data_IF_080053792112
#
_entry.id   IF_080053792112
#
_cell.length_a   1.000
_cell.length_b   1.000
_cell.length_c   1.000
_cell.angle_alpha   90.00
_cell.angle_beta   90.00
_cell.angle_gamma   90.00
#
_symmetry.space_group_name_H-M   'P 1'
#
loop_
_entity.id
_entity.type
_entity.pdbx_description
1 polymer ?
#
# COMPACT_ATOMS: atom_id res chain seq x y z
N UNK A 1 -5.40 10.49 24.54
CA UNK A 1 -4.23 10.91 23.47
C UNK A 1 -5.10 10.95 22.18
N UNK A 2 -6.23 11.11 21.83
CA UNK A 2 -7.20 11.74 20.86
C UNK A 2 -7.03 13.45 21.20
N UNK A 3 -7.28 13.67 22.22
CA UNK A 3 -6.97 15.68 22.97
C UNK A 3 -5.45 15.40 22.62
N UNK A 4 -4.83 15.47 22.65
CA UNK A 4 -3.32 15.60 22.70
C UNK A 4 -3.20 16.15 21.01
N UNK A 5 -3.29 15.12 20.37
CA UNK A 5 -3.48 15.05 18.88
C UNK A 5 -3.93 15.96 17.77
N UNK A 6 -4.75 16.34 18.40
CA UNK A 6 -5.91 17.64 18.04
C UNK A 6 -5.78 18.76 18.66
N UNK A 7 -4.47 18.95 19.41
CA UNK A 7 -4.08 19.84 19.90
C UNK A 7 -3.00 20.66 19.10
N UNK A 8 -2.12 19.76 18.38
CA UNK A 8 -1.26 19.90 16.98
C UNK A 8 -1.67 20.11 15.85
N UNK A 9 -2.89 19.98 15.84
CA UNK A 9 -3.41 20.01 14.29
C UNK A 9 -3.51 18.31 13.92
N UNK A 10 -3.95 18.01 14.33
CA UNK A 10 -3.69 16.19 14.11
C UNK A 10 -5.42 15.67 14.45
N UNK A 11 -5.59 14.94 13.43
CA UNK A 11 -7.08 14.13 13.82
C UNK A 11 -6.59 12.58 13.87
N UNK A 12 -7.64 11.97 14.71
CA UNK A 12 -7.04 10.08 14.52
C UNK A 12 -8.12 9.47 13.92
N UNK A 13 -7.94 8.71 13.11
CA UNK A 13 -9.15 8.05 12.17
C UNK A 13 -8.87 6.85 12.54
N UNK A 14 -9.50 6.49 13.18
CA UNK A 14 -10.04 4.84 13.91
C UNK A 14 -11.18 4.23 13.19
N UNK A 15 -10.65 2.85 12.37
CA UNK A 15 -11.65 1.98 11.51
C UNK A 15 -11.44 1.10 12.41
N UNK A 16 -12.51 0.48 13.06
CA UNK A 16 -13.08 -0.55 14.29
C UNK A 16 -13.30 -2.00 13.37
N UNK A 17 -13.80 -2.20 12.15
CA UNK A 17 -14.09 -2.83 11.42
C UNK A 17 -13.19 -3.08 10.08
N UNK A 18 -11.99 -2.65 9.85
CA UNK A 18 -10.67 -3.22 9.13
C UNK A 18 -9.83 -2.88 10.29
N UNK A 19 -10.17 -2.36 11.86
CA UNK A 19 -8.82 -2.83 12.61
C UNK A 19 -7.46 -1.98 12.61
N UNK A 20 -7.56 -1.02 12.33
CA UNK A 20 -6.58 -0.01 11.92
C UNK A 20 -6.63 1.52 12.47
N UNK A 21 -6.34 2.08 12.36
CA UNK A 21 -6.26 3.68 13.21
C UNK A 21 -4.62 4.18 12.68
N UNK A 22 -4.83 5.41 11.82
CA UNK A 22 -4.21 6.19 11.57
C UNK A 22 -4.20 7.71 12.11
N UNK A 23 -3.20 8.59 12.03
CA UNK A 23 -3.00 10.18 12.37
C UNK A 23 -3.18 10.66 11.14
N UNK A 24 -4.42 11.77 10.50
CA UNK A 24 -4.61 12.52 9.23
C UNK A 24 -4.52 13.97 9.77
N UNK A 25 -3.79 14.70 8.96
CA UNK A 25 -3.87 16.33 8.72
C UNK A 25 -5.44 16.69 8.39
N UNK A 26 -6.13 17.25 9.12
CA UNK A 26 -7.28 17.53 8.08
C UNK A 26 -6.48 19.15 7.36
N UNK A 27 -7.18 19.24 5.85
CA UNK A 27 -6.99 20.41 4.91
C UNK A 27 -7.34 21.18 5.47
N UNK A 28 -6.31 22.49 5.43
CA UNK A 28 -7.02 23.89 6.00
C UNK A 28 -8.03 24.32 5.30
N UNK A 29 -8.97 25.17 5.56
CA UNK A 29 -9.80 25.70 5.10
C UNK A 29 -9.25 26.63 4.05
N UNK A 30 -9.98 27.05 3.20
CA UNK A 30 -8.94 27.95 1.90
C UNK A 30 -9.20 29.37 2.23
N UNK A 31 -9.41 30.14 3.00
CA UNK A 31 -9.80 31.09 3.12
C UNK A 31 -9.08 31.33 4.74
N UNK A 32 -8.54 30.33 5.52
CA UNK A 32 -7.47 30.44 6.59
C UNK A 32 -5.87 31.41 6.46
N UNK A 33 -5.93 32.34 7.58
CA UNK A 33 -5.31 33.13 7.46
C UNK A 33 -3.98 32.84 7.84
N UNK A 34 -4.12 31.60 8.38
CA UNK A 34 -2.64 31.23 8.95
C UNK A 34 -2.83 29.52 8.72
N UNK A 35 -2.45 28.99 7.93
CA UNK A 35 -2.94 27.37 7.42
C UNK A 35 -1.92 26.82 8.74
N UNK A 36 -2.07 26.02 9.27
CA UNK A 36 -1.38 24.61 10.06
C UNK A 36 -0.13 24.46 9.79
N UNK A 37 0.76 24.14 10.37
CA UNK A 37 1.82 23.16 9.66
C UNK A 37 1.78 22.21 9.65
N UNK A 38 2.57 21.58 7.86
CA UNK A 38 2.05 20.23 8.08
C UNK A 38 3.38 19.67 8.72
N UNK A 39 2.80 18.96 9.49
CA UNK A 39 3.29 17.67 10.23
C UNK A 39 3.62 16.53 10.06
N UNK A 40 2.51 15.71 9.23
CA UNK A 40 2.48 14.81 8.53
C UNK A 40 3.36 14.79 6.96
N UNK A 41 4.39 13.71 7.10
CA UNK A 41 5.10 13.71 5.56
C UNK A 41 4.36 13.63 4.87
N UNK A 42 3.82 13.71 3.29
CA UNK A 42 3.64 13.01 2.65
C UNK A 42 4.51 12.08 1.91
N UNK A 43 4.25 11.12 1.49
CA UNK A 43 5.45 9.79 1.05
C UNK A 43 4.85 9.96 -0.66
N UNK A 44 5.87 10.01 -1.48
CA UNK A 44 5.55 10.10 -2.85
C UNK A 44 5.62 8.82 -3.02
N UNK A 45 4.73 7.56 -3.37
CA UNK A 45 4.88 6.14 -4.11
C UNK A 45 5.57 6.44 -5.74
N UNK A 46 6.60 5.37 -6.03
CA UNK A 46 7.19 5.18 -7.18
C UNK A 46 5.80 4.37 -7.89
N UNK A 47 5.98 4.42 -9.42
CA UNK A 47 5.34 3.84 -10.36
C UNK A 47 5.19 2.18 -9.56
N UNK A 48 6.66 1.46 -9.41
CA UNK A 48 6.26 0.32 -8.92
C UNK A 48 5.87 -0.16 -7.37
N UNK A 49 5.37 1.08 -6.60
CA UNK A 49 4.88 0.77 -5.34
C UNK A 49 3.75 1.34 -5.49
N UNK A 50 2.77 2.25 -5.98
CA UNK A 50 1.63 2.39 -6.46
C UNK A 50 0.93 1.25 -7.26
N UNK A 51 1.35 0.55 -7.69
CA UNK A 51 1.43 -0.68 -9.44
C UNK A 51 1.26 -2.04 -7.91
N UNK A 52 2.15 -2.29 -6.75
CA UNK A 52 1.70 -3.21 -6.10
C UNK A 52 1.05 -2.55 -5.22
N UNK A 53 0.69 -1.88 -4.83
CA UNK A 53 -0.44 -1.24 -3.63
C UNK A 53 -1.96 -1.61 -4.43
N UNK A 54 -1.86 -1.00 -5.89
CA UNK A 54 -3.05 -1.53 -6.26
C UNK A 54 -3.96 -3.46 -6.52
N UNK A 55 -2.65 -3.68 -6.36
CA UNK A 55 -2.57 -5.07 -6.46
C UNK A 55 -3.18 -5.58 -5.29
N UNK A 56 -2.92 -5.32 -4.21
CA UNK A 56 -2.32 -5.92 -3.29
C UNK A 56 -4.03 -5.32 -2.28
N UNK A 57 -4.67 -3.67 -3.08
CA UNK A 57 -5.91 -3.39 -2.64
C UNK A 57 -6.65 -4.12 -3.11
N UNK A 58 -6.58 -5.27 -4.05
CA UNK A 58 -7.80 -5.82 -5.56
C UNK A 58 -7.65 -7.30 -4.25
N UNK A 59 -6.24 -7.94 -4.12
CA UNK A 59 -6.63 -9.25 -3.30
C UNK A 59 -6.83 -9.11 -1.51
N UNK A 60 -7.14 -7.97 -1.18
CA UNK A 60 -7.63 -7.92 0.32
C UNK A 60 -8.84 -7.85 -0.51
N UNK A 61 -9.35 -7.29 -1.18
CA UNK A 61 -11.10 -7.09 -1.73
C UNK A 61 -11.42 -8.41 -1.70
N UNK A 62 -10.83 -9.39 -2.65
CA UNK A 62 -11.08 -10.83 -3.04
C UNK A 62 -10.70 -11.79 -2.21
N UNK A 63 -10.15 -11.29 -0.90
CA UNK A 63 -10.05 -12.38 0.28
C UNK A 63 -11.46 -11.97 1.43
N UNK A 64 -11.85 -10.76 1.42
CA UNK A 64 -12.55 -10.51 2.14
C UNK A 64 -13.95 -11.28 1.45
N UNK A 65 -13.94 -10.81 0.25
CA UNK A 65 -15.73 -11.18 -0.35
C UNK A 65 -15.01 -12.82 -0.55
N UNK A 66 -14.51 -13.74 -0.09
CA UNK A 66 -14.58 -15.02 -0.04
C UNK A 66 -14.82 -15.83 0.58
N UNK A 67 -16.37 -16.42 0.59
CA UNK A 67 -17.15 -16.84 2.06
C UNK A 67 -16.37 -17.99 2.51
N UNK A 68 -15.14 -18.55 2.26
CA UNK A 68 -14.62 -19.71 2.87
C UNK A 68 -13.29 -18.77 3.87
N UNK A 69 -13.21 -17.67 3.96
CA UNK A 69 -12.33 -17.19 4.52
C UNK A 69 -12.75 -16.87 6.25
N UNK A 70 -11.89 -17.68 7.06
CA UNK A 70 -12.44 -17.25 8.69
C UNK A 70 -11.14 -15.97 9.23
N UNK A 71 -11.05 -15.27 8.67
CA UNK A 71 -10.08 -14.43 9.06
C UNK A 71 -9.69 -13.31 8.08
N UNK A 72 -10.66 -12.13 8.20
CA UNK A 72 -10.16 -10.47 7.56
C UNK A 72 -8.80 -10.26 6.99
N UNK A 73 -8.09 -10.96 7.72
CA UNK A 73 -6.67 -10.86 7.99
C UNK A 73 -5.69 -11.58 6.49
N UNK A 74 -5.56 -11.14 5.48
CA UNK A 74 -4.78 -11.58 3.97
C UNK A 74 -3.33 -11.44 4.37
N UNK A 75 -2.79 -12.97 5.08
CA UNK A 75 -1.63 -13.22 4.86
C UNK A 75 -1.07 -13.56 3.28
N UNK A 76 0.15 -13.54 3.08
CA UNK A 76 1.10 -14.08 1.97
C UNK A 76 2.11 -14.09 2.41
N UNK A 77 3.11 -15.02 1.18
CA UNK A 77 4.39 -15.33 1.21
C UNK A 77 5.08 -14.05 0.36
N UNK A 78 6.56 -13.89 0.81
CA UNK A 78 7.67 -13.36 -0.36
C UNK A 78 7.32 -13.72 -1.68
N UNK A 79 7.14 -14.88 -2.03
CA UNK A 79 7.22 -15.69 -3.29
C UNK A 79 5.58 -15.16 -3.91
N UNK A 80 4.42 -15.13 -3.49
CA UNK A 80 3.17 -14.80 -4.18
C UNK A 80 2.96 -13.17 -4.16
N UNK A 81 4.28 -12.32 -3.25
CA UNK A 81 4.15 -10.52 -3.44
C UNK A 81 4.91 -10.65 -4.78
N UNK A 82 5.87 -11.49 -5.26
CA UNK A 82 6.65 -11.24 -6.30
C UNK A 82 5.83 -11.75 -7.69
N UNK A 83 5.09 -12.93 -7.45
CA UNK A 83 4.49 -13.43 -8.66
C UNK A 83 3.55 -12.23 -8.94
N UNK A 84 2.72 -11.69 -8.25
CA UNK A 84 1.56 -10.68 -8.28
C UNK A 84 2.01 -9.29 -8.61
N UNK A 85 3.49 -9.23 -8.36
CA UNK A 85 4.10 -7.92 -8.92
C UNK A 85 4.57 -8.38 -10.00
N UNK A 86 5.01 -9.47 -10.22
CA UNK A 86 5.70 -9.93 -11.93
C UNK A 86 4.42 -10.24 -13.33
N UNK A 87 3.32 -10.41 -12.31
CA UNK A 87 2.52 -10.23 -13.75
C UNK A 87 1.97 -8.95 -14.60
N UNK A 88 2.48 -7.95 -13.49
CA UNK A 88 2.52 -6.28 -14.23
C UNK A 88 3.95 -5.72 -14.69
N UNK A 89 4.84 -6.33 -14.33
CA UNK A 89 6.31 -5.53 -15.39
C UNK A 89 6.57 -6.50 -16.49
N UNK A 90 6.29 -5.66 -17.78
CA UNK A 90 6.91 -6.79 -18.85
C UNK A 90 8.06 -7.31 -18.91
N UNK A 91 8.39 -8.37 -19.36
CA UNK A 91 9.36 -9.26 -19.18
C UNK A 91 10.78 -8.34 -19.47
N UNK A 92 11.33 -8.63 -18.10
CA UNK A 92 13.16 -7.68 -18.22
C UNK A 92 13.69 -8.34 -19.15
N UNK A 93 14.60 -7.81 -19.54
CA UNK A 93 16.07 -8.82 -20.44
C UNK A 93 16.72 -9.60 -18.95
N UNK A 94 16.54 -9.10 -18.36
CA UNK A 94 16.97 -9.63 -16.96
C UNK A 94 16.15 -9.70 -15.50
N UNK A 95 15.48 -11.19 -15.36
CA UNK A 95 14.57 -11.00 -14.47
C UNK A 95 15.55 -11.50 -12.79
N UNK A 96 16.72 -11.64 -12.83
CA UNK A 96 17.13 -11.61 -11.44
C UNK A 96 17.14 -10.02 -11.18
N UNK A 97 17.23 -8.89 -11.90
CA UNK A 97 17.09 -7.31 -11.57
C UNK A 97 15.59 -7.27 -11.23
N UNK A 98 15.15 -7.75 -11.90
CA UNK A 98 13.54 -7.35 -11.34
C UNK A 98 13.17 -7.82 -10.11
N UNK A 99 13.61 -9.38 -9.62
CA UNK A 99 13.52 -9.59 -8.24
C UNK A 99 13.98 -9.13 -7.66
N UNK A 100 14.99 -8.81 -7.36
CA UNK A 100 15.61 -7.56 -6.61
C UNK A 100 15.24 -5.92 -6.70
N UNK A 101 14.45 -5.51 -7.21
CA UNK A 101 13.61 -3.98 -7.32
C UNK A 101 12.33 -4.57 -6.60
N UNK A 102 11.68 -5.37 -7.19
CA UNK A 102 10.39 -5.90 -6.35
C UNK A 102 10.52 -6.65 -4.86
N UNK A 103 11.98 -7.26 -4.49
CA UNK A 103 12.08 -7.47 -2.92
C UNK A 103 12.37 -5.45 -2.27
N UNK A 104 12.77 -4.34 -2.49
CA UNK A 104 12.96 -3.18 -2.74
C UNK A 104 11.73 -2.13 -2.00
N UNK A 105 11.01 -2.74 -3.32
CA UNK A 105 9.06 -2.19 -3.33
C UNK A 105 8.45 -2.43 -1.87
N UNK A 106 8.46 -3.77 -2.18
CA UNK A 106 7.99 -4.83 -0.60
C UNK A 106 8.65 -3.93 0.39
N UNK A 107 10.12 -4.19 1.07
CA UNK A 107 10.20 -3.54 1.68
C UNK A 107 10.05 -2.30 1.98
N UNK A 108 9.99 -1.45 1.21
CA UNK A 108 9.50 0.12 1.19
C UNK A 108 7.81 -0.15 1.50
N UNK A 109 7.14 -1.49 1.11
CA UNK A 109 5.64 -1.29 1.80
C UNK A 109 5.56 -1.24 3.15
N UNK A 110 6.42 -2.40 3.45
CA UNK A 110 7.21 -2.72 5.24
C UNK A 110 7.40 -1.66 5.97
N UNK A 111 8.33 -0.80 5.15
CA UNK A 111 8.68 0.42 6.15
C UNK A 111 7.33 1.56 6.14
N UNK A 112 6.48 1.74 5.17
CA UNK A 112 5.59 2.88 4.86
C UNK A 112 4.02 1.94 5.93
N UNK A 113 4.48 0.70 6.70
CA UNK A 113 3.12 0.02 7.26
C UNK A 113 1.87 -0.60 6.74
N UNK A 114 2.36 -0.24 5.23
CA UNK A 114 1.17 -1.34 4.45
C UNK A 114 1.36 -2.85 4.28
N UNK A 115 2.53 -3.28 4.54
CA UNK A 115 2.71 -4.59 4.65
C UNK A 115 3.64 -4.81 6.20
N UNK A 116 3.08 -5.70 6.78
CA UNK A 116 3.78 -6.17 8.21
C UNK A 116 4.55 -7.77 7.92
N UNK A 117 5.54 -7.65 8.37
CA UNK A 117 5.96 -9.14 8.28
C UNK A 117 5.76 -9.99 9.81
N UNK A 118 5.23 -10.89 9.63
CA UNK A 118 4.50 -11.56 10.32
C UNK A 118 5.64 -13.44 10.94
N UNK A 119 6.10 -13.44 9.99
CA UNK A 119 6.92 -14.64 10.29
C UNK A 119 8.29 -14.39 9.06
N UNK A 120 9.43 -14.60 10.00
CA UNK A 120 10.72 -14.60 8.88
C UNK A 120 10.84 -16.05 8.96
N UNK A 121 11.29 -16.43 7.77
CA UNK A 121 12.28 -17.95 7.28
C UNK A 121 13.18 -17.38 6.76
N UNK A 122 14.48 -18.28 7.98
CA UNK A 122 15.50 -17.40 7.25
C UNK A 122 16.25 -18.93 6.17
N UNK A 123 15.62 -20.16 6.11
CA UNK A 123 16.44 -20.97 5.56
C UNK A 123 15.50 -20.97 4.47
N UNK A 124 14.48 -20.55 4.06
CA UNK A 124 13.63 -19.56 2.65
C UNK A 124 13.23 -18.84 2.65
N UNK A 125 13.81 -17.57 1.83
CA UNK A 125 13.38 -16.16 2.24
C UNK A 125 11.89 -15.84 1.80
N UNK A 126 11.55 -16.81 0.31
CA UNK A 126 10.76 -16.56 0.50
C UNK A 126 9.28 -17.42 0.40
N UNK A 127 9.68 -17.84 1.65
CA UNK A 127 8.45 -18.35 2.98
C UNK A 127 8.65 -17.60 3.63
N UNK A 128 8.91 -15.85 4.07
CA UNK A 128 8.78 -15.28 4.52
C UNK A 128 7.59 -14.78 4.38
N UNK A 129 6.44 -14.76 5.75
CA UNK A 129 5.34 -14.24 5.53
C UNK A 129 4.98 -12.86 5.95
N UNK A 130 4.08 -12.27 4.94
CA UNK A 130 4.15 -10.96 5.42
C UNK A 130 2.03 -10.87 5.28
N UNK A 131 1.68 -9.77 6.37
CA UNK A 131 0.51 -9.64 6.39
C UNK A 131 0.31 -8.24 6.13
N UNK A 132 -1.00 -8.08 5.03
CA UNK A 132 -1.07 -7.11 4.11
C UNK A 132 -2.10 -6.41 5.11
N UNK A 133 -2.02 -4.99 4.60
CA UNK A 133 -2.39 -3.99 6.30
C UNK A 133 -3.72 -3.73 5.50
N UNK A 134 -5.24 -3.67 5.70
CA UNK A 134 -6.02 -2.98 5.70
C UNK A 134 -6.08 -1.47 5.33
N UNK A 135 -4.68 -0.91 6.27
CA UNK A 135 -4.32 0.52 6.27
C UNK A 135 -4.27 0.89 4.46
N UNK A 136 -4.65 -0.17 4.01
CA UNK A 136 -4.59 0.32 1.90
C UNK A 136 -5.85 0.68 1.80
N UNK A 137 -7.18 0.39 2.75
CA UNK A 137 -8.31 0.96 2.23
C UNK A 137 -8.44 1.83 2.28
N UNK A 138 -7.52 2.59 3.66
CA UNK A 138 -7.60 4.02 3.90
C UNK A 138 -6.88 4.76 3.20
N UNK A 139 -6.10 4.61 2.53
CA UNK A 139 -5.13 5.03 1.48
C UNK A 139 -5.42 5.21 0.21
N UNK A 140 -5.92 3.98 -0.20
CA UNK A 140 -6.62 3.78 -1.58
C UNK A 140 -7.92 3.83 -1.70
N UNK A 141 -8.75 5.11 -1.26
CA UNK A 141 -9.97 4.62 -1.55
C UNK A 141 -10.37 4.06 -2.98
N UNK A 142 -11.69 3.99 -2.67
CA UNK A 142 -12.47 3.46 -4.69
C UNK A 142 -11.88 4.24 -5.72
N UNK A 143 -12.31 5.84 -5.48
CA UNK A 143 -12.21 6.93 -6.05
C UNK A 143 -10.75 6.73 -6.36
N UNK A 144 -9.60 6.69 -5.78
CA UNK A 144 -8.39 7.07 -5.89
C UNK A 144 -7.69 5.95 -6.65
N UNK A 145 -8.44 4.69 -6.14
CA UNK A 145 -7.75 3.50 -6.95
C UNK A 145 -8.60 3.50 -8.29
N UNK A 146 -9.81 3.95 -8.96
CA UNK A 146 -10.02 3.74 -10.42
C UNK A 146 -9.01 5.26 -10.93
N UNK A 147 -8.82 6.48 -10.12
CA UNK A 147 -8.10 7.03 -10.88
C UNK A 147 -6.85 6.62 -11.15
N UNK A 148 -5.93 5.79 -9.98
CA UNK A 148 -4.56 5.29 -10.49
C UNK A 148 -4.73 4.41 -11.43
N UNK A 149 -5.47 3.58 -11.51
CA UNK A 149 -5.52 2.51 -12.46
C UNK A 149 -5.38 3.33 -13.82
N UNK A 150 -6.46 4.17 -14.38
CA UNK A 150 -6.24 4.94 -15.21
C UNK A 150 -4.83 5.25 -15.55
N UNK A 151 -4.15 6.52 -14.61
CA UNK A 151 -2.85 6.97 -14.85
C UNK A 151 -1.55 5.59 -15.20
N UNK A 152 -1.97 4.58 -14.57
CA UNK A 152 -0.94 3.56 -14.82
C UNK A 152 -1.44 3.15 -15.91
N UNK A 153 -2.75 2.67 -16.36
CA UNK A 153 -3.06 2.41 -17.97
C UNK A 153 -1.90 3.24 -18.78
N UNK A 154 -2.51 4.76 -18.62
CA UNK A 154 -1.26 5.41 -19.53
C UNK A 154 -0.18 5.79 -19.19
N UNK A 155 0.31 5.28 -18.32
CA UNK A 155 1.51 5.26 -18.09
C UNK A 155 2.60 4.05 -18.99
N UNK A 156 2.00 3.11 -18.85
CA UNK A 156 2.10 1.88 -19.17
C UNK A 156 2.03 1.78 -20.52
N UNK A 157 0.83 1.82 -21.32
CA UNK A 157 0.79 2.35 -23.14
C UNK A 157 2.08 3.38 -23.51
N UNK A 158 2.58 4.47 -22.52
CA UNK A 158 2.98 5.57 -23.13
C UNK A 158 4.76 4.88 -22.86
N UNK A 159 4.93 4.19 -22.32
CA UNK A 159 6.34 3.52 -21.57
C UNK A 159 6.39 2.25 -22.64
N UNK A 160 5.12 1.97 -23.46
CA UNK A 160 5.01 0.70 -24.85
C UNK A 160 5.61 1.12 -26.10
N UNK A 161 5.33 2.85 -25.95
CA UNK A 161 5.73 3.57 -27.18
C UNK A 161 6.90 4.05 -27.45
N UNK A 162 7.67 3.47 -26.82
CA UNK A 162 9.75 4.13 -27.08
C UNK A 162 10.47 2.80 -27.25
#
# INVERSE_FOLDING_TARGET
MRAYVEQIGLALDLNRADGYARLVQPEPAEDDPTPPLRLLRRLALSYEQSLLCVVLRERLEEHENNAHTQSTRLFTTRAELREWAELFFQQPTNRKALLGRLDAVVESLVTYGLLKVNRRDEANPDQTQHEVKALLKAKLTLEKLEELKEELQRHAESTHAV
#
